data_IF_162831983012
#
_entry.id   IF_162831983012
#
_cell.length_a   1.000
_cell.length_b   1.000
_cell.length_c   1.000
_cell.angle_alpha   90.00
_cell.angle_beta   90.00
_cell.angle_gamma   90.00
#
_symmetry.space_group_name_H-M   'P 1'
#
loop_
_entity.id
_entity.type
_entity.pdbx_description
1 polymer ?
#
# COMPACT_ATOMS: atom_id res chain seq x y z
N UNK A 1 -9.79 -0.16 -25.36
CA UNK A 1 -8.86 -0.08 -24.48
C UNK A 1 -7.69 -0.14 -25.25
N UNK A 2 -6.65 1.09 -25.26
CA UNK A 2 -5.18 1.46 -25.66
C UNK A 2 -4.30 0.50 -24.34
N UNK A 3 -3.11 -0.01 -24.63
CA UNK A 3 -2.55 -0.32 -23.95
C UNK A 3 -1.55 0.16 -23.07
N UNK A 4 -1.70 1.90 -23.64
CA UNK A 4 -1.36 2.83 -22.54
C UNK A 4 -1.85 3.02 -21.53
N UNK A 5 -3.88 2.88 -21.57
CA UNK A 5 -4.65 2.92 -20.77
C UNK A 5 -4.55 1.60 -19.72
N UNK A 6 -4.53 0.42 -20.54
CA UNK A 6 -4.50 -0.20 -19.09
C UNK A 6 -2.93 -0.76 -18.44
N UNK A 7 -1.67 -0.21 -18.61
CA UNK A 7 -0.69 0.15 -18.40
C UNK A 7 -1.07 1.29 -16.78
N UNK A 8 -1.94 2.08 -17.36
CA UNK A 8 -2.22 3.07 -16.53
C UNK A 8 -2.84 2.06 -15.18
N UNK A 9 -4.01 2.04 -15.36
CA UNK A 9 -4.68 1.38 -14.74
C UNK A 9 -4.14 0.17 -13.62
N UNK A 10 -3.35 -0.04 -14.08
CA UNK A 10 -2.05 -1.33 -13.51
C UNK A 10 -1.08 -0.43 -12.62
N UNK A 11 -0.77 0.43 -12.77
CA UNK A 11 -0.23 1.59 -11.89
C UNK A 11 -0.90 1.83 -10.91
N UNK A 12 -1.98 2.60 -11.07
CA UNK A 12 -2.54 2.98 -10.13
C UNK A 12 -3.53 1.84 -9.30
N UNK A 13 -4.01 0.47 -10.09
CA UNK A 13 -4.26 -0.25 -8.87
C UNK A 13 -2.79 -0.51 -7.86
N UNK A 14 -2.04 -0.58 -8.40
CA UNK A 14 -0.99 -0.93 -7.28
C UNK A 14 -0.26 0.02 -6.78
N UNK A 15 -0.54 1.37 -6.81
CA UNK A 15 -0.41 2.45 -5.77
C UNK A 15 -1.66 2.23 -4.79
N UNK A 16 -2.59 2.03 -5.39
CA UNK A 16 -3.74 2.03 -3.98
C UNK A 16 -3.58 0.74 -3.04
N UNK A 17 -3.30 -0.29 -3.24
CA UNK A 17 -2.69 -1.58 -2.77
C UNK A 17 -1.77 -1.06 -1.58
N UNK A 18 -0.62 -0.62 -2.29
CA UNK A 18 1.14 0.12 -1.45
C UNK A 18 0.45 1.08 -0.18
N UNK A 19 -0.68 2.11 -0.59
CA UNK A 19 -1.36 2.65 0.40
C UNK A 19 -2.01 2.07 1.44
N UNK A 20 -3.03 1.26 1.00
CA UNK A 20 -3.94 0.26 1.83
C UNK A 20 -3.16 -0.34 2.61
N UNK A 21 -1.91 -1.06 2.31
CA UNK A 21 -0.75 -1.71 3.29
C UNK A 21 -0.07 -1.23 4.26
N UNK A 22 0.33 0.19 3.55
CA UNK A 22 0.67 1.33 4.76
C UNK A 22 -0.14 1.83 5.76
N UNK A 23 -1.19 2.13 5.36
CA UNK A 23 -2.53 2.56 6.31
C UNK A 23 -3.06 1.52 7.09
N UNK A 24 -2.80 0.06 6.52
CA UNK A 24 -3.09 -1.18 7.93
C UNK A 24 -2.01 -1.39 8.73
N UNK A 25 -0.68 -1.49 8.49
CA UNK A 25 0.11 -1.20 8.89
C UNK A 25 0.00 -0.38 10.27
N UNK A 26 -0.15 1.00 9.78
CA UNK A 26 0.05 2.01 10.49
C UNK A 26 -1.01 1.38 12.11
N UNK A 27 -2.29 1.48 11.51
CA UNK A 27 -3.40 0.43 12.16
C UNK A 27 -2.98 -0.39 13.01
N UNK A 28 -2.15 -1.30 12.58
CA UNK A 28 -2.08 -2.29 13.42
C UNK A 28 -0.69 -2.21 14.35
N UNK A 29 -0.13 -0.69 14.20
CA UNK A 29 0.90 -0.58 15.12
C UNK A 29 -0.11 0.16 16.57
N UNK A 30 -0.88 1.18 15.86
CA UNK A 30 -2.05 1.73 16.89
C UNK A 30 -2.90 0.72 17.85
N UNK A 31 -3.02 -0.52 17.24
CA UNK A 31 -3.65 -1.53 17.77
C UNK A 31 -3.05 -2.31 18.91
N UNK A 32 -1.46 -2.44 18.62
CA UNK A 32 -0.34 -2.88 19.44
C UNK A 32 -1.31 -4.27 19.06
N UNK A 33 -1.24 -4.72 17.45
CA UNK A 33 -1.49 -6.24 17.58
C UNK A 33 -0.26 -6.94 16.40
N UNK A 34 0.37 -7.81 17.59
CA UNK A 34 2.01 -8.01 16.83
C UNK A 34 1.53 -9.17 15.69
N UNK A 35 0.21 -9.97 16.01
CA UNK A 35 -0.17 -10.62 14.66
C UNK A 35 -0.54 -9.97 13.08
N UNK A 36 -0.90 -9.27 13.57
CA UNK A 36 -1.71 -8.11 12.48
C UNK A 36 -0.34 -7.41 11.46
N UNK A 37 0.68 -7.22 12.13
CA UNK A 37 1.84 -6.29 12.09
C UNK A 37 2.86 -7.56 10.87
N UNK A 38 2.81 -8.87 11.50
CA UNK A 38 3.82 -9.80 10.97
C UNK A 38 3.10 -9.85 9.58
N UNK A 39 1.54 -9.96 9.40
CA UNK A 39 0.95 -10.45 7.88
C UNK A 39 1.64 -9.15 7.66
N UNK A 40 1.38 -8.15 7.50
CA UNK A 40 1.40 -7.04 7.01
C UNK A 40 2.50 -6.26 6.78
N UNK A 41 3.60 -6.91 7.41
CA UNK A 41 5.48 -7.15 6.94
C UNK A 41 5.43 -7.98 5.63
N UNK A 42 4.81 -9.10 5.64
CA UNK A 42 4.76 -9.89 4.46
C UNK A 42 4.43 -9.22 3.29
N UNK A 43 3.14 -9.00 3.60
CA UNK A 43 2.22 -7.73 1.82
C UNK A 43 3.47 -6.54 2.05
N UNK A 44 4.11 -5.68 2.51
CA UNK A 44 4.74 -4.73 2.39
C UNK A 44 6.02 -5.11 2.09
N UNK A 45 6.96 -6.80 2.00
CA UNK A 45 8.00 -7.19 1.73
C UNK A 45 7.76 -7.40 -0.18
N UNK A 46 6.40 -7.96 -0.41
CA UNK A 46 6.31 -8.45 -1.61
C UNK A 46 6.16 -6.61 -2.45
N UNK A 47 5.39 -5.80 -2.08
CA UNK A 47 5.18 -5.27 -2.48
C UNK A 47 6.06 -3.79 -2.89
N UNK A 48 7.47 -4.10 -2.12
CA UNK A 48 8.56 -3.26 -2.04
C UNK A 48 8.42 -1.85 -0.90
N UNK A 49 7.05 -1.99 -0.58
CA UNK A 49 7.16 -0.92 0.40
C UNK A 49 8.21 -0.94 1.57
N UNK A 50 8.72 0.45 1.86
CA UNK A 50 9.60 0.70 2.95
C UNK A 50 9.05 1.14 4.04
N UNK A 51 9.09 0.48 5.29
CA UNK A 51 7.62 0.58 6.54
C UNK A 51 8.92 1.09 7.91
N UNK A 52 10.18 1.84 7.28
CA UNK A 52 11.44 2.16 8.13
C UNK A 52 11.34 3.93 8.11
N UNK A 53 11.29 3.99 6.64
CA UNK A 53 11.02 5.36 6.34
C UNK A 53 9.98 6.15 6.71
N UNK A 54 8.44 5.34 7.21
CA UNK A 54 7.32 6.29 7.94
C UNK A 54 7.00 6.89 6.15
N UNK A 55 7.13 6.41 5.30
CA UNK A 55 6.98 6.80 3.53
C UNK A 55 5.54 6.86 4.01
N UNK A 56 5.19 8.23 4.08
CA UNK A 56 3.54 9.01 3.43
C UNK A 56 3.83 8.69 2.24
N UNK A 57 2.95 7.17 1.77
CA UNK A 57 2.56 7.10 0.38
C UNK A 57 1.30 7.78 0.70
N UNK A 58 1.33 9.12 -0.75
CA UNK A 58 -0.12 9.80 -0.86
C UNK A 58 -0.88 8.92 -0.94
N UNK A 59 -2.14 8.67 -0.65
CA UNK A 59 -3.79 8.43 -1.09
C UNK A 59 -3.18 8.29 -2.48
N UNK A 60 -3.89 7.29 -3.15
CA UNK A 60 -4.18 7.44 -4.85
C UNK A 60 -5.01 8.24 -4.84
N UNK A 61 -4.88 9.20 -6.44
CA UNK A 61 -5.76 10.26 -6.71
C UNK A 61 -7.27 9.81 -6.75
N UNK A 62 -7.94 10.52 -5.99
CA UNK A 62 -9.78 9.78 -6.15
C UNK A 62 -9.64 10.23 -7.16
N UNK A 63 -10.48 9.93 -8.43
CA UNK A 63 -11.42 10.15 -9.37
C UNK A 63 -12.72 10.67 -8.74
N UNK A 64 -12.45 12.20 -8.33
CA UNK A 64 -13.72 13.02 -8.53
C UNK A 64 -14.84 13.07 -9.33
#
# INVERSE_FOLDING_TARGET
MSDHEKQRTKAAHRAGVRWAIAWLHKRALDMNDPHARDILNSAAYHLGIDLSTGDVIPPPPTEE
#
